data_IF_535752908344
#
_entry.id   IF_535752908344
#
_cell.length_a   1.000
_cell.length_b   1.000
_cell.length_c   1.000
_cell.angle_alpha   90.00
_cell.angle_beta   90.00
_cell.angle_gamma   90.00
#
_symmetry.space_group_name_H-M   'P 1'
#
loop_
_entity.id
_entity.type
_entity.pdbx_description
1 polymer ?
#
# COMPACT_ATOMS: atom_id res chain seq x y z
N UNK A 1 -21.37 -1.09 -0.11
CA UNK A 1 -21.52 -0.62 1.08
C UNK A 1 -22.45 -0.26 1.98
N UNK A 2 -23.33 0.88 2.13
CA UNK A 2 -23.60 1.49 3.02
C UNK A 2 -25.00 0.61 3.58
N UNK A 3 -26.09 -0.14 2.13
CA UNK A 3 -26.83 -1.34 2.21
C UNK A 3 -26.85 -2.09 3.91
N UNK A 4 -25.33 -2.49 3.64
CA UNK A 4 -24.87 -3.42 4.83
C UNK A 4 -24.76 -3.05 6.00
N UNK A 5 -24.19 -2.22 5.80
CA UNK A 5 -23.82 -1.27 7.52
C UNK A 5 -25.23 -0.63 8.09
N UNK A 6 -26.23 -0.64 7.28
CA UNK A 6 -27.31 -0.34 7.52
C UNK A 6 -28.35 -1.43 8.49
N UNK A 7 -29.45 -1.43 8.89
CA UNK A 7 -30.62 -1.64 9.59
C UNK A 7 -30.06 -3.44 9.04
N UNK A 8 -29.30 -3.97 8.33
CA UNK A 8 -29.61 -5.02 7.73
C UNK A 8 -28.46 -5.85 8.72
N UNK A 9 -27.21 -5.16 8.97
CA UNK A 9 -25.80 -6.21 9.85
C UNK A 9 -25.76 -5.88 11.17
N UNK A 10 -25.81 -3.92 10.72
CA UNK A 10 -25.64 -2.88 11.69
C UNK A 10 -23.59 -3.69 12.71
N UNK A 11 -23.13 -3.73 11.94
CA UNK A 11 -21.96 -4.07 12.97
C UNK A 11 -21.42 -2.97 14.21
N UNK A 12 -20.91 -3.93 15.08
CA UNK A 12 -20.42 -2.67 16.07
C UNK A 12 -19.27 -1.82 15.76
N UNK A 13 -18.56 -2.01 14.76
CA UNK A 13 -17.48 -1.71 14.10
C UNK A 13 -16.81 -2.10 12.97
N UNK A 14 -16.53 -0.82 11.98
CA UNK A 14 -16.03 -1.66 10.33
C UNK A 14 -14.65 -0.64 10.79
N UNK A 15 -13.92 -1.05 9.25
CA UNK A 15 -13.24 -0.61 8.82
C UNK A 15 -12.89 -0.54 7.38
N UNK A 16 -12.91 0.98 6.92
CA UNK A 16 -13.28 0.82 5.34
C UNK A 16 -11.96 1.68 4.73
N UNK A 17 -11.32 1.17 3.67
CA UNK A 17 -9.98 1.53 3.06
C UNK A 17 -10.19 2.40 1.69
N UNK A 18 -9.57 3.88 1.27
CA UNK A 18 -9.33 4.44 0.10
C UNK A 18 -8.20 4.58 0.03
N UNK A 19 -8.32 5.59 -1.57
CA UNK A 19 -7.01 6.32 -1.52
C UNK A 19 -6.89 7.31 -1.22
N UNK A 20 -5.22 7.58 -0.52
CA UNK A 20 -5.12 9.20 0.22
C UNK A 20 -5.28 9.92 -0.36
N UNK A 21 -6.28 10.50 -1.33
CA UNK A 21 -6.80 11.63 -2.24
C UNK A 21 -8.42 11.69 -2.14
N UNK A 22 -8.75 10.66 -1.16
CA UNK A 22 -10.33 10.74 -1.00
C UNK A 22 -10.99 11.87 -0.27
N UNK A 23 -10.17 12.40 0.10
CA UNK A 23 -10.21 14.10 1.21
C UNK A 23 -10.72 15.40 -0.14
N UNK A 24 -9.41 14.97 -1.20
CA UNK A 24 -9.61 16.37 -1.99
C UNK A 24 -10.40 15.31 -3.33
N UNK A 25 -10.79 14.56 -3.74
CA UNK A 25 -12.00 14.38 -4.59
C UNK A 25 -13.23 14.86 -4.63
N UNK A 26 -13.15 15.73 -6.21
CA UNK A 26 -14.63 16.05 -6.48
C UNK A 26 -14.76 17.37 -5.79
N UNK A 27 -13.25 18.16 -5.37
CA UNK A 27 -13.64 18.97 -4.59
C UNK A 27 -13.89 18.92 -3.16
N UNK A 28 -13.84 18.16 -2.69
CA UNK A 28 -13.96 16.83 -1.10
C UNK A 28 -15.70 17.09 -1.15
N UNK A 29 -16.08 17.13 -1.99
CA UNK A 29 -17.41 16.52 -2.11
C UNK A 29 -18.01 14.89 -1.96
N UNK A 30 -17.01 14.54 -2.22
CA UNK A 30 -17.00 12.52 -2.13
C UNK A 30 -16.74 12.44 -0.78
N UNK A 31 -15.73 13.05 -0.07
CA UNK A 31 -15.39 12.93 1.29
C UNK A 31 -16.45 13.29 2.43
N UNK A 32 -17.24 14.37 2.18
CA UNK A 32 -18.25 14.71 3.05
C UNK A 32 -19.49 13.88 2.96
N UNK A 33 -19.95 13.61 1.87
CA UNK A 33 -20.91 12.76 1.82
C UNK A 33 -20.85 11.01 2.26
N UNK A 34 -19.56 10.76 2.31
CA UNK A 34 -18.89 9.53 2.99
C UNK A 34 -19.09 9.69 4.73
N UNK A 35 -18.74 10.76 4.97
CA UNK A 35 -18.69 10.84 6.49
C UNK A 35 -20.46 11.67 7.18
N UNK A 36 -21.39 12.05 5.86
CA UNK A 36 -22.50 12.59 6.62
C UNK A 36 -23.76 11.37 6.46
N UNK A 37 -22.77 10.47 5.65
CA UNK A 37 -23.81 9.52 5.55
C UNK A 37 -23.22 8.19 6.70
N UNK A 38 -22.19 8.21 7.11
CA UNK A 38 -21.35 7.41 8.49
C UNK A 38 -22.51 7.94 9.44
N UNK A 39 -22.43 9.15 9.76
CA UNK A 39 -22.84 9.67 10.82
C UNK A 39 -24.58 9.44 10.84
N UNK A 40 -24.77 9.83 10.16
CA UNK A 40 -26.70 9.19 10.13
C UNK A 40 -26.64 7.97 9.85
N UNK A 41 -25.91 7.02 9.76
CA UNK A 41 -26.25 5.73 10.28
C UNK A 41 -25.69 5.21 11.52
N UNK A 42 -25.60 6.21 12.30
CA UNK A 42 -25.13 6.17 13.86
C UNK A 42 -23.67 5.61 14.26
N UNK A 43 -22.71 6.01 13.48
CA UNK A 43 -21.44 5.56 13.40
C UNK A 43 -20.94 6.54 13.85
N UNK A 44 -19.66 6.16 15.10
CA UNK A 44 -18.53 7.58 15.27
C UNK A 44 -17.47 7.51 14.97
N UNK A 45 -17.26 8.06 13.81
CA UNK A 45 -15.81 7.55 12.69
C UNK A 45 -14.28 7.95 13.87
N UNK A 46 -13.73 7.37 13.49
CA UNK A 46 -11.98 7.93 14.57
C UNK A 46 -11.34 8.91 13.99
N UNK A 47 -11.25 9.86 14.68
CA UNK A 47 -10.63 11.12 13.88
C UNK A 47 -11.17 12.23 13.07
N UNK A 48 -12.52 11.74 12.92
CA UNK A 48 -13.34 12.42 12.27
C UNK A 48 -13.01 14.13 11.99
N UNK A 49 -12.74 14.37 13.23
CA UNK A 49 -12.69 15.83 13.04
C UNK A 49 -11.20 16.23 12.36
N UNK A 50 -9.93 15.70 12.36
CA UNK A 50 -8.86 15.89 11.77
C UNK A 50 -8.94 15.91 10.23
N UNK A 51 -8.25 16.59 9.39
CA UNK A 51 -8.52 16.92 8.58
C UNK A 51 -7.27 17.89 7.08
N UNK A 52 -6.20 17.82 8.28
CA UNK A 52 -5.05 18.55 8.12
C UNK A 52 -3.94 18.09 7.60
N UNK A 53 -2.92 18.35 7.40
CA UNK A 53 -1.43 17.41 6.73
C UNK A 53 -1.27 16.15 7.49
N UNK A 54 -1.39 16.52 9.18
CA UNK A 54 -1.19 15.29 9.64
C UNK A 54 -1.81 14.22 10.19
N UNK A 55 -3.12 14.31 8.95
CA UNK A 55 -4.54 13.52 9.39
C UNK A 55 -4.16 12.06 9.76
N UNK A 56 -4.53 11.52 11.15
CA UNK A 56 -4.21 10.28 11.63
C UNK A 56 -4.75 9.10 10.81
N UNK A 57 -5.98 9.62 10.01
CA UNK A 57 -6.93 8.76 8.79
C UNK A 57 -5.75 8.25 7.85
N UNK A 58 -5.07 8.76 7.29
CA UNK A 58 -3.95 8.50 6.21
C UNK A 58 -2.68 7.84 6.70
N UNK A 59 -2.18 6.43 6.46
CA UNK A 59 -1.45 5.45 7.24
C UNK A 59 -0.49 5.29 5.74
N UNK A 60 0.40 5.47 5.96
CA UNK A 60 1.55 4.91 4.86
C UNK A 60 2.33 3.61 5.17
N UNK A 61 2.33 2.62 3.93
CA UNK A 61 3.13 1.70 4.15
C UNK A 61 4.35 1.79 4.68
N UNK A 62 5.11 2.60 3.84
CA UNK A 62 6.77 2.72 4.16
C UNK A 62 7.00 2.62 5.78
N UNK A 63 6.42 2.72 6.84
CA UNK A 63 6.45 2.34 8.22
C UNK A 63 6.57 0.82 8.57
N UNK A 64 6.08 0.00 7.56
CA UNK A 64 5.88 -1.39 7.87
C UNK A 64 7.06 -2.14 7.00
N UNK A 65 7.07 -1.74 5.75
CA UNK A 65 7.70 -2.49 4.23
C UNK A 65 8.28 -0.71 3.53
N UNK A 66 9.04 -1.49 3.04
CA UNK A 66 9.78 -0.64 1.99
C UNK A 66 9.17 -0.04 0.96
N UNK A 67 8.08 0.24 0.87
CA UNK A 67 6.90 1.20 -0.29
C UNK A 67 6.43 2.23 0.07
N UNK A 68 6.43 3.43 -0.42
CA UNK A 68 5.40 4.23 -0.20
C UNK A 68 4.33 4.04 -0.92
N UNK A 69 3.23 3.42 -0.08
CA UNK A 69 1.50 3.47 -0.28
C UNK A 69 0.58 4.14 0.93
N UNK A 70 0.36 5.16 0.69
CA UNK A 70 -0.36 6.06 1.73
C UNK A 70 -1.87 5.71 1.37
N UNK A 71 -2.82 5.13 2.17
CA UNK A 71 -4.23 4.98 2.43
C UNK A 71 -5.11 5.45 3.42
N UNK A 72 -6.21 5.93 2.87
CA UNK A 72 -6.83 6.45 3.86
C UNK A 72 -8.09 5.21 4.91
N UNK A 73 -7.72 5.22 5.88
CA UNK A 73 -8.53 4.65 6.46
C UNK A 73 -9.49 4.86 7.55
N UNK A 74 -10.97 4.53 7.56
CA UNK A 74 -11.76 5.06 7.85
C UNK A 74 -12.62 3.88 9.05
N UNK A 75 -12.13 4.27 10.50
CA UNK A 75 -12.42 3.31 11.73
C UNK A 75 -13.64 3.77 11.72
N UNK A 76 -15.17 3.05 12.00
CA UNK A 76 -16.40 3.75 12.72
C UNK A 76 -16.89 2.35 13.91
N UNK A 77 -17.25 2.99 14.81
CA UNK A 77 -17.77 2.52 15.74
C UNK A 77 -19.28 2.76 16.29
N UNK A 78 -20.04 1.98 16.11
CA UNK A 78 -21.53 2.10 16.42
C UNK A 78 -22.00 3.02 17.84
N UNK A 79 -22.47 4.45 17.58
CA UNK A 79 -22.61 4.89 18.41
C UNK A 79 -23.37 4.49 19.74
N UNK A 80 -24.33 3.39 19.58
CA UNK A 80 -24.95 3.15 20.55
C UNK A 80 -23.99 2.11 21.72
N UNK A 81 -22.97 1.50 21.37
CA UNK A 81 -22.83 0.35 22.19
C UNK A 81 -21.27 1.91 23.04
N UNK A 82 -20.97 2.96 22.74
CA UNK A 82 -19.93 3.56 23.33
C UNK A 82 -18.74 3.09 23.62
N UNK A 83 -18.50 2.06 22.87
CA UNK A 83 -17.07 1.16 22.96
C UNK A 83 -16.04 2.23 22.50
N UNK A 84 -16.43 3.14 21.85
CA UNK A 84 -14.94 4.29 21.04
C UNK A 84 -14.18 4.93 21.92
N UNK A 85 -13.91 4.86 23.14
CA UNK A 85 -13.71 5.78 23.82
C UNK A 85 -12.14 5.64 23.90
N UNK A 86 -11.28 6.99 23.77
CA UNK A 86 -10.07 6.34 23.62
C UNK A 86 -9.28 5.88 22.27
N UNK A 87 -10.06 5.71 21.53
CA UNK A 87 -9.57 4.95 19.97
C UNK A 87 -8.85 6.09 19.28
N UNK A 88 -7.87 6.02 18.77
CA UNK A 88 -7.12 6.99 17.38
C UNK A 88 -5.98 6.33 16.75
N UNK A 89 -6.15 6.70 15.37
CA UNK A 89 -5.36 6.00 14.49
C UNK A 89 -4.08 6.57 14.54
N UNK A 90 -3.50 7.62 15.60
CA UNK A 90 -2.58 8.37 15.61
C UNK A 90 -1.72 7.32 16.84
N UNK A 91 -2.07 6.33 17.37
CA UNK A 91 -1.68 5.19 17.96
C UNK A 91 -0.76 4.20 17.05
N UNK A 92 -1.11 3.96 15.87
CA UNK A 92 -0.86 3.18 14.86
C UNK A 92 0.64 2.83 15.34
N UNK A 93 1.40 4.16 15.47
CA UNK A 93 3.28 3.91 15.44
C UNK A 93 3.41 3.09 16.68
N UNK A 94 2.89 2.87 17.99
CA UNK A 94 3.13 1.58 18.78
C UNK A 94 3.45 0.22 17.96
N UNK A 95 2.84 0.07 17.00
CA UNK A 95 2.69 -1.11 16.39
C UNK A 95 3.91 -1.06 14.79
N UNK A 96 4.82 -0.10 14.80
CA UNK A 96 5.32 -0.03 13.79
C UNK A 96 6.65 -0.99 14.34
N UNK A 97 7.24 -2.09 13.36
CA UNK A 97 8.55 -2.64 13.31
C UNK A 97 9.58 -2.00 14.22
N UNK A 98 10.36 -2.71 15.12
CA UNK A 98 11.39 -2.13 15.63
C UNK A 98 12.69 -2.13 14.23
N UNK A 99 12.91 -2.65 14.03
CA UNK A 99 13.87 -2.73 12.15
C UNK A 99 12.25 -3.27 11.03
N UNK A 100 12.60 -2.39 10.25
CA UNK A 100 11.60 -2.38 9.03
C UNK A 100 12.97 -2.92 8.01
N UNK A 101 12.27 -4.62 7.10
CA UNK A 101 13.09 -4.49 6.32
C UNK A 101 13.60 -3.76 4.91
N UNK A 102 14.56 -4.02 4.43
CA UNK A 102 15.17 -3.13 3.58
C UNK A 102 14.51 -3.71 2.42
N UNK A 103 14.85 -3.08 0.85
CA UNK A 103 14.14 -3.45 -0.23
C UNK A 103 14.86 -4.83 -0.72
N UNK A 104 16.45 -4.54 -0.45
CA UNK A 104 16.88 -6.04 -1.25
C UNK A 104 16.42 -6.78 -0.05
N UNK A 105 16.50 -7.27 0.64
CA UNK A 105 15.54 -8.78 1.80
C UNK A 105 14.73 -9.30 1.22
N UNK A 106 13.45 -8.45 0.57
CA UNK A 106 12.55 -8.95 -0.15
C UNK A 106 12.80 -9.36 -1.51
N UNK A 107 13.91 -9.18 -2.19
CA UNK A 107 14.12 -9.93 -3.02
C UNK A 107 14.22 -11.12 -3.11
N UNK A 108 14.44 -12.01 -4.41
CA UNK A 108 14.85 -13.33 -5.19
C UNK A 108 16.16 -13.86 -5.60
N UNK A 109 16.65 -14.22 -4.81
CA UNK A 109 18.13 -14.46 -5.05
C UNK A 109 18.27 -14.56 -6.55
N UNK A 110 17.93 -15.51 -7.35
CA UNK A 110 17.71 -15.97 -8.65
C UNK A 110 16.44 -15.89 -8.90
N UNK A 111 16.26 -15.30 -10.09
CA UNK A 111 15.40 -14.53 -11.27
C UNK A 111 15.55 -14.60 -12.58
N UNK A 112 14.31 -15.02 -12.95
CA UNK A 112 14.15 -15.49 -14.66
C UNK A 112 14.46 -14.16 -15.28
N UNK A 113 15.40 -14.17 -16.22
CA UNK A 113 15.55 -13.40 -17.59
C UNK A 113 14.94 -12.55 -18.31
N UNK A 114 13.32 -13.25 -17.86
CA UNK A 114 11.88 -12.44 -18.66
C UNK A 114 11.83 -11.57 -17.66
N UNK A 115 12.15 -11.71 -16.59
CA UNK A 115 11.88 -10.32 -15.79
C UNK A 115 12.86 -9.47 -16.03
N UNK A 116 13.65 -9.61 -16.62
CA UNK A 116 14.66 -8.26 -16.99
C UNK A 116 14.09 -7.68 -18.35
N UNK A 117 14.24 -5.93 -18.30
CA UNK A 117 13.78 -5.42 -19.26
C UNK A 117 14.22 -5.75 -20.66
N UNK A 118 13.48 -5.74 -21.46
CA UNK A 118 13.91 -6.07 -23.42
C UNK A 118 14.47 -4.38 -23.47
N UNK A 119 15.73 -4.21 -24.63
CA UNK A 119 16.35 -3.32 -24.69
C UNK A 119 15.39 -2.20 -25.42
N UNK A 120 14.53 -2.69 -26.10
CA UNK A 120 13.53 -1.35 -26.67
C UNK A 120 13.00 -0.73 -24.96
N UNK A 121 12.12 -1.45 -24.61
CA UNK A 121 11.47 -1.45 -23.04
C UNK A 121 12.29 -0.04 -22.36
N UNK A 122 13.72 -0.66 -22.29
CA UNK A 122 14.42 0.13 -21.22
C UNK A 122 15.01 1.25 -22.04
N UNK A 123 15.26 1.47 -23.06
CA UNK A 123 15.06 2.43 -24.05
C UNK A 123 13.83 3.65 -24.28
N UNK A 124 13.04 2.62 -24.34
CA UNK A 124 11.67 3.89 -24.00
C UNK A 124 11.69 4.84 -22.90
N UNK A 125 11.84 4.02 -21.80
CA UNK A 125 11.87 4.32 -20.22
C UNK A 125 12.40 5.03 -19.82
N UNK A 126 13.79 4.87 -20.31
CA UNK A 126 15.14 5.87 -20.12
C UNK A 126 14.74 7.01 -20.98
N UNK A 127 14.22 6.84 -22.56
CA UNK A 127 14.19 8.68 -23.13
C UNK A 127 12.83 9.03 -22.39
N UNK A 128 12.14 8.92 -21.77
CA UNK A 128 10.93 8.83 -21.80
C UNK A 128 11.12 9.80 -20.20
N UNK A 129 11.69 9.25 -19.26
CA UNK A 129 12.38 9.74 -18.06
C UNK A 129 13.15 11.18 -18.46
N UNK A 130 13.98 11.13 -19.37
CA UNK A 130 14.36 12.39 -19.63
C UNK A 130 13.86 13.19 -20.26
N UNK A 131 13.00 12.97 -21.24
CA UNK A 131 12.04 13.78 -22.14
C UNK A 131 11.27 14.67 -20.50
N UNK A 132 10.19 14.07 -19.90
CA UNK A 132 9.82 14.70 -18.72
C UNK A 132 10.99 15.67 -16.99
N UNK A 133 11.96 14.87 -17.53
CA UNK A 133 13.01 15.87 -16.33
C UNK A 133 13.14 16.72 -17.27
N UNK A 134 13.38 17.19 -18.23
CA UNK A 134 13.71 18.33 -19.04
C UNK A 134 12.59 19.00 -19.21
N UNK A 135 11.48 18.70 -18.62
CA UNK A 135 10.21 19.83 -18.71
C UNK A 135 9.90 20.10 -17.17
N UNK A 136 10.33 19.83 -16.31
CA UNK A 136 10.63 19.91 -14.84
C UNK A 136 9.24 19.08 -14.04
N UNK A 137 9.16 18.17 -14.64
CA UNK A 137 8.20 17.20 -14.42
C UNK A 137 9.26 15.82 -13.90
N UNK A 138 8.44 15.37 -12.61
CA UNK A 138 8.81 14.26 -11.33
C UNK A 138 8.32 12.87 -12.52
N UNK A 139 7.66 12.97 -13.81
CA UNK A 139 7.39 11.38 -14.50
C UNK A 139 8.97 10.71 -15.34
N UNK A 140 8.14 9.41 -14.96
CA UNK A 140 9.54 8.80 -15.65
C UNK A 140 9.48 7.34 -14.69
N UNK A 141 10.71 6.27 -14.85
CA UNK A 141 10.83 5.08 -13.65
C UNK A 141 11.08 5.60 -12.23
N UNK A 142 10.76 4.52 -11.46
CA UNK A 142 11.28 4.41 -10.49
C UNK A 142 12.38 3.39 -10.15
N UNK A 143 13.80 3.92 -10.43
CA UNK A 143 14.88 2.63 -10.16
C UNK A 143 15.20 2.78 -8.64
N UNK A 144 15.42 1.54 -8.02
CA UNK A 144 15.63 1.04 -6.77
C UNK A 144 17.54 -0.02 -6.85
N UNK A 145 18.15 0.83 -6.15
CA UNK A 145 19.27 0.24 -5.87
C UNK A 145 18.99 -1.09 -4.49
N UNK A 146 19.00 -2.07 -4.59
CA UNK A 146 18.77 -3.24 -3.95
C UNK A 146 19.79 -3.12 -2.29
N UNK A 147 21.31 -2.94 -3.01
CA UNK A 147 22.31 -2.71 -1.49
C UNK A 147 21.84 -1.29 -0.52
N UNK A 148 21.46 -0.43 -1.03
CA UNK A 148 21.27 0.68 -0.54
C UNK A 148 19.56 0.44 0.61
N UNK A 149 19.96 0.30 1.81
CA UNK A 149 19.09 -0.47 2.82
C UNK A 149 18.08 0.83 3.19
N UNK A 150 18.42 1.95 3.10
CA UNK A 150 17.30 2.90 3.23
C UNK A 150 16.24 3.01 1.82
N UNK A 151 16.52 2.56 0.95
CA UNK A 151 15.81 2.45 -0.65
C UNK A 151 14.43 2.35 -0.47
N UNK A 152 13.32 3.17 -0.26
CA UNK A 152 11.45 2.79 -0.62
C UNK A 152 11.21 3.31 -2.21
N UNK A 153 10.51 2.17 -2.25
CA UNK A 153 10.23 2.00 -3.80
C UNK A 153 8.64 3.31 -4.17
N UNK A 154 8.49 3.40 -4.95
CA UNK A 154 7.44 4.43 -5.32
C UNK A 154 6.08 2.96 -5.32
N UNK A 155 5.13 3.76 -5.20
CA UNK A 155 3.98 2.69 -5.26
C UNK A 155 3.78 1.91 -6.25
N UNK A 156 3.83 0.50 -5.38
CA UNK A 156 3.21 -0.77 -6.29
C UNK A 156 1.71 -0.14 -7.29
N UNK A 157 1.61 0.41 -8.22
CA UNK A 157 0.12 0.56 -9.06
C UNK A 157 -0.27 -0.90 -9.54
N UNK A 158 -1.69 -0.63 -9.72
CA UNK A 158 -2.62 -1.85 -10.38
C UNK A 158 -2.12 -1.05 -11.61
N UNK A 159 -1.85 -0.20 -12.63
CA UNK A 159 -1.04 -0.27 -13.96
C UNK A 159 0.52 -1.22 -14.16
N UNK A 160 1.37 -1.43 -12.97
CA UNK A 160 2.34 -1.76 -12.92
C UNK A 160 2.70 -2.93 -14.01
N UNK A 161 1.43 -3.96 -14.51
CA UNK A 161 1.85 -4.98 -15.01
C UNK A 161 1.76 -4.66 -16.94
N UNK A 162 1.89 -3.27 -17.01
CA UNK A 162 2.28 -2.94 -18.35
C UNK A 162 3.48 -2.71 -18.76
N UNK A 163 4.33 -1.96 -18.09
CA UNK A 163 5.91 -1.71 -18.12
C UNK A 163 6.80 -2.28 -16.78
N UNK A 164 5.97 -2.02 -15.41
CA UNK A 164 6.97 -1.93 -14.36
C UNK A 164 7.24 -0.86 -14.01
N UNK A 165 7.49 0.17 -14.91
CA UNK A 165 8.31 1.44 -14.57
C UNK A 165 8.11 1.87 -13.27
N UNK A 166 6.76 2.51 -12.53
CA UNK A 166 7.21 2.62 -11.37
C UNK A 166 8.37 1.74 -10.58
N UNK A 167 8.59 0.44 -10.34
CA UNK A 167 9.62 -0.02 -9.30
C UNK A 167 10.24 -0.99 -10.49
N UNK A 168 11.90 -0.10 -10.57
CA UNK A 168 12.54 -1.50 -11.59
C UNK A 168 13.58 -1.26 -10.33
N UNK A 169 14.26 -2.49 -10.43
CA UNK A 169 15.21 -2.89 -9.54
C UNK A 169 17.11 -3.05 -10.45
N UNK A 170 17.47 -2.09 -10.00
CA UNK A 170 19.29 -1.59 -10.53
C UNK A 170 19.90 -3.07 -10.88
N UNK A 171 20.35 -3.32 -11.77
CA UNK A 171 21.25 -4.58 -11.61
C UNK A 171 22.91 -3.94 -11.75
N UNK A 172 23.17 -2.44 -11.44
CA UNK A 172 24.91 -2.33 -11.85
C UNK A 172 24.56 -1.27 -13.33
N UNK A 173 23.38 -0.80 -13.43
CA UNK A 173 23.33 0.33 -14.72
C UNK A 173 24.11 1.45 -14.30
N UNK A 174 25.22 1.85 -15.31
CA UNK A 174 25.70 3.18 -15.40
C UNK A 174 25.20 4.04 -16.05
N UNK A 175 25.05 5.11 -15.46
CA UNK A 175 24.18 6.19 -15.76
C UNK A 175 25.14 6.97 -17.24
N UNK A 176 26.29 7.30 -16.04
CA UNK A 176 27.27 8.28 -17.32
C UNK A 176 27.46 7.48 -18.62
N UNK A 177 27.66 6.14 -18.98
CA UNK A 177 27.90 5.67 -19.82
C UNK A 177 26.47 5.10 -20.56
N UNK A 178 24.90 4.88 -20.07
CA UNK A 178 23.72 4.96 -20.65
C UNK A 178 23.23 6.71 -21.39
N UNK A 179 24.15 7.69 -21.12
CA UNK A 179 24.01 9.45 -21.57
C UNK A 179 25.06 9.44 -22.51
N UNK A 180 26.06 8.53 -22.51
CA UNK A 180 26.97 9.11 -23.93
C UNK A 180 27.02 7.69 -24.98
N UNK A 181 26.70 6.56 -24.92
CA UNK A 181 26.41 5.50 -25.33
C UNK A 181 25.77 4.21 -24.54
N UNK A 182 24.20 4.85 -25.11
CA UNK A 182 23.17 3.82 -24.86
C UNK A 182 23.05 2.44 -25.14
N UNK A 183 23.63 2.63 -26.16
CA UNK A 183 24.02 0.96 -27.28
C UNK A 183 24.97 0.31 -26.73
N UNK A 184 25.95 0.97 -25.46
CA UNK A 184 26.90 0.23 -24.99
C UNK A 184 26.85 -1.60 -24.57
N UNK A 185 27.15 -2.31 -25.07
CA UNK A 185 27.55 -3.70 -25.06
C UNK A 185 27.22 -4.25 -23.64
N UNK A 186 28.41 -3.76 -22.95
CA UNK A 186 28.75 -4.08 -21.53
C UNK A 186 27.80 -3.33 -20.62
N UNK A 187 27.63 -2.22 -21.09
CA UNK A 187 26.19 -1.06 -19.91
C UNK A 187 24.39 -2.15 -20.40
N UNK A 188 24.38 -2.36 -21.51
CA UNK A 188 23.45 -3.41 -22.06
C UNK A 188 23.39 -4.44 -21.05
N UNK A 189 23.91 -5.55 -19.99
CA UNK A 189 24.30 -6.56 -19.65
C UNK A 189 23.49 -5.71 -18.19
N UNK A 190 23.53 -5.02 -18.05
CA UNK A 190 23.31 -4.32 -16.80
C UNK A 190 21.66 -3.76 -16.57
N UNK A 191 20.50 -3.90 -17.87
CA UNK A 191 19.62 -3.87 -17.78
C UNK A 191 18.77 -3.55 -16.90
N UNK A 192 18.20 -2.75 -16.24
CA UNK A 192 17.16 -3.14 -15.12
C UNK A 192 16.22 -4.11 -15.02
N UNK A 193 15.31 -4.56 -14.34
CA UNK A 193 14.60 -5.72 -13.85
C UNK A 193 13.40 -5.13 -13.64
N UNK A 194 12.16 -5.98 -13.86
CA UNK A 194 10.48 -5.67 -12.89
C UNK A 194 10.81 -6.71 -12.11
N UNK A 195 10.18 -6.46 -10.82
CA UNK A 195 9.81 -7.22 -9.76
C UNK A 195 8.97 -8.04 -10.43
N UNK A 196 9.41 -9.97 -9.37
CA UNK A 196 8.73 -10.39 -9.86
C UNK A 196 7.55 -10.91 -9.05
N UNK A 197 6.49 -12.06 -9.16
CA UNK A 197 5.25 -11.90 -8.55
C UNK A 197 5.40 -12.04 -7.29
N UNK A 198 6.44 -13.06 -6.68
CA UNK A 198 6.46 -13.20 -5.09
C UNK A 198 6.98 -12.00 -4.75
N UNK A 199 8.23 -11.43 -4.96
CA UNK A 199 8.84 -10.12 -4.31
C UNK A 199 7.30 -9.09 -4.25
N UNK A 200 6.49 -8.80 -5.54
CA UNK A 200 5.10 -8.00 -5.63
C UNK A 200 4.56 -8.60 -3.93
N UNK A 201 4.39 -10.09 -3.38
CA UNK A 201 3.92 -10.78 -2.77
C UNK A 201 4.28 -10.34 -1.28
N UNK A 202 5.77 -9.91 -1.11
CA UNK A 202 6.44 -9.62 -0.10
C UNK A 202 6.40 -8.12 0.21
N UNK A 203 6.74 -7.42 -1.08
CA UNK A 203 6.24 -5.92 -0.74
C UNK A 203 5.39 -5.47 -0.56
N UNK A 204 4.36 -6.07 -1.05
CA UNK A 204 2.76 -6.07 -0.08
C UNK A 204 2.50 -6.64 1.55
N UNK A 205 3.36 -7.45 1.84
CA UNK A 205 2.81 -8.20 3.10
C UNK A 205 2.14 -9.31 3.38
N UNK A 206 1.88 -9.99 2.07
CA UNK A 206 0.91 -11.02 2.14
C UNK A 206 2.28 -12.45 1.88
N UNK A 207 3.60 -12.40 1.93
CA UNK A 207 4.46 -13.49 2.43
C UNK A 207 5.77 -12.79 2.94
N UNK A 208 6.46 -13.62 3.87
CA UNK A 208 7.54 -13.35 4.34
C UNK A 208 8.99 -13.92 3.61
N UNK A 209 10.02 -13.35 3.66
CA UNK A 209 11.31 -14.15 3.39
C UNK A 209 10.90 -15.49 3.93
N UNK A 210 11.37 -15.57 5.21
CA UNK A 210 11.52 -17.12 5.87
C UNK A 210 9.88 -18.04 5.77
N UNK A 211 8.64 -17.13 5.05
CA UNK A 211 7.83 -17.82 5.55
C UNK A 211 7.51 -18.73 4.89
N UNK A 212 5.82 -19.52 4.85
CA UNK A 212 5.22 -20.24 3.88
C UNK A 212 4.97 -19.44 2.73
N UNK A 213 5.66 -19.68 1.17
CA UNK A 213 5.47 -19.01 0.19
C UNK A 213 4.03 -18.87 0.07
N UNK A 214 3.81 -17.74 -0.40
CA UNK A 214 1.97 -17.10 -0.78
C UNK A 214 1.63 -18.19 -2.34
N UNK A 215 0.33 -18.74 -2.33
CA UNK A 215 0.28 -19.22 -3.19
C UNK A 215 -0.41 -18.51 -4.15
N UNK A 216 0.62 -18.36 -5.56
CA UNK A 216 0.20 -17.51 -7.08
C UNK A 216 -0.56 -18.32 -8.32
N UNK A 217 -2.05 -18.37 -8.05
CA UNK A 217 -2.23 -20.01 -9.02
C UNK A 217 -2.77 -19.05 -10.13
N UNK A 218 -2.11 -17.51 -10.38
CA UNK A 218 -2.74 -16.97 -11.98
C UNK A 218 -1.55 -16.27 -12.35
N UNK A 219 -1.29 -15.93 -13.72
CA UNK A 219 -0.50 -15.04 -14.22
C UNK A 219 0.60 -14.06 -13.80
N UNK A 220 1.40 -13.91 -14.22
CA UNK A 220 2.23 -12.38 -14.13
C UNK A 220 1.64 -11.62 -14.02
N UNK A 221 0.88 -11.13 -15.22
CA UNK A 221 -0.28 -10.11 -15.55
C UNK A 221 -1.01 -9.96 -14.61
N UNK A 222 -1.50 -10.84 -14.08
CA UNK A 222 -2.89 -10.90 -13.55
C UNK A 222 -2.47 -10.65 -11.89
N UNK A 223 -1.23 -11.02 -11.69
CA UNK A 223 -0.78 -11.11 -10.22
C UNK A 223 -0.37 -9.03 -9.51
N UNK A 224 0.72 -9.00 -10.99
CA UNK A 224 0.84 -7.44 -11.03
C UNK A 224 -0.63 -6.60 -10.45
N UNK A 225 -1.63 -6.90 -11.42
CA UNK A 225 -3.23 -6.15 -10.79
C UNK A 225 -3.61 -6.49 -9.28
N UNK A 226 -3.53 -7.79 -9.24
CA UNK A 226 -4.65 -8.07 -7.96
C UNK A 226 -3.48 -7.35 -6.45
N UNK A 227 -1.75 -7.79 -6.39
CA UNK A 227 -0.59 -6.72 -5.77
C UNK A 227 -0.76 -4.91 -6.09
N UNK A 228 -1.24 -5.09 -7.02
CA UNK A 228 -0.98 -3.60 -6.94
C UNK A 228 -2.59 -3.07 -6.71
N UNK A 229 -3.50 -3.58 -7.05
CA UNK A 229 -5.15 -2.63 -6.07
C UNK A 229 -5.23 -3.69 -4.63
N UNK A 230 -3.91 -4.49 -4.10
CA UNK A 230 -3.88 -4.73 -2.84
C UNK A 230 -3.82 -3.56 -1.65
N UNK A 231 -3.90 -3.67 -0.26
CA UNK A 231 -3.63 -2.85 0.91
C UNK A 231 -2.46 -3.62 1.23
N UNK A 232 -1.18 -2.37 2.37
CA UNK A 232 -0.57 -3.55 2.63
C UNK A 232 -0.48 -4.17 4.24
N UNK A 233 -0.46 -5.42 4.28
CA UNK A 233 -0.96 -5.93 5.05
C UNK A 233 -0.46 -6.15 6.57
N UNK A 234 0.89 -5.54 6.83
CA UNK A 234 1.13 -5.20 8.23
C UNK A 234 0.44 -4.23 8.33
N UNK A 235 -0.11 -3.08 7.68
CA UNK A 235 -0.81 -1.64 8.05
C UNK A 235 -2.33 -2.09 8.68
N UNK A 236 -2.73 -3.25 7.75
CA UNK A 236 -4.41 -3.69 8.53
C UNK A 236 -3.97 -4.81 9.33
N UNK A 237 -2.93 -5.47 10.08
CA UNK A 237 -2.81 -5.91 11.13
C UNK A 237 -2.77 -4.97 12.14
N UNK A 238 -1.85 -4.18 11.92
CA UNK A 238 -1.84 -3.31 12.82
C UNK A 238 -3.41 -2.34 13.43
N UNK A 239 -4.03 -2.07 12.72
CA UNK A 239 -5.06 -1.60 12.52
C UNK A 239 -6.16 -2.39 13.22
N UNK A 240 -5.96 -3.85 13.03
CA UNK A 240 -6.77 -5.16 14.03
C UNK A 240 -5.97 -5.05 15.26
N UNK A 241 -4.38 -4.65 15.53
CA UNK A 241 -4.70 -4.93 16.74
C UNK A 241 -4.56 -3.70 17.71
N UNK A 242 -4.30 -2.37 16.89
CA UNK A 242 -5.42 -1.33 17.87
C UNK A 242 -6.63 -1.65 18.12
N UNK A 243 -7.73 -2.15 17.26
CA UNK A 243 -8.70 -2.14 17.37
C UNK A 243 -9.31 -3.60 18.82
N UNK A 244 -8.72 -4.87 18.94
CA UNK A 244 -8.31 -5.54 19.54
C UNK A 244 -9.20 -5.50 20.73
N UNK A 245 -8.54 -4.36 21.61
CA UNK A 245 -9.81 -4.24 23.05
C UNK A 245 -10.99 -4.25 22.81
N UNK A 246 -11.17 -2.92 21.87
CA UNK A 246 -12.86 -2.60 21.49
C UNK A 246 -13.77 -4.01 20.56
N UNK A 247 -12.64 -4.56 20.38
CA UNK A 247 -13.59 -5.68 19.46
C UNK A 247 -14.02 -6.73 21.16
N UNK A 248 -12.94 -6.83 21.62
CA UNK A 248 -13.67 -7.34 22.71
C UNK A 248 -14.61 -7.08 23.23
N UNK A 249 -14.68 -5.67 24.14
CA UNK A 249 -15.69 -4.74 24.37
C UNK A 249 -17.12 -5.02 23.76
N UNK A 250 -17.13 -5.22 22.59
CA UNK A 250 -18.17 -5.20 21.29
C UNK A 250 -18.72 -6.76 21.89
N UNK A 251 -17.72 -7.97 22.12
CA UNK A 251 -18.30 -9.31 21.98
C UNK A 251 -18.95 -9.31 23.32
N UNK A 252 -18.46 -8.62 24.56
CA UNK A 252 -18.78 -8.77 25.41
C UNK A 252 -20.09 -8.06 25.93
N UNK A 253 -20.35 -7.44 25.31
CA UNK A 253 -21.55 -6.25 25.45
C UNK A 253 -22.84 -7.08 24.46
N UNK A 254 -22.37 -7.76 23.65
CA UNK A 254 -23.26 -8.21 22.73
C UNK A 254 -23.57 -9.81 23.61
N UNK A 255 -23.13 -10.71 24.77
CA UNK A 255 -23.30 -11.42 25.44
C UNK A 255 -24.06 -11.59 26.58
N UNK A 256 -24.09 -10.33 27.13
CA UNK A 256 -24.88 -9.82 28.06
C UNK A 256 -26.23 -9.69 28.08
N UNK A 257 -26.53 -9.14 26.61
CA UNK A 257 -27.78 -9.16 26.24
C UNK A 257 -28.55 -10.47 25.99
N UNK A 258 -27.48 -11.62 25.58
CA UNK A 258 -28.55 -12.60 25.24
C UNK A 258 -28.46 -13.84 26.36
N UNK A 259 -28.15 -13.24 27.93
CA UNK A 259 -28.51 -13.63 29.02
C UNK A 259 -29.18 -13.34 29.98
N UNK A 260 -29.96 -12.04 29.23
CA UNK A 260 -31.54 -11.14 29.27
C UNK A 260 -32.54 -11.66 29.15
N UNK A 261 -32.32 -12.79 27.92
CA UNK A 261 -33.68 -13.28 27.36
C UNK A 261 -34.26 -14.89 28.08
#
# INVERSE_FOLDING_TARGET
MWRVLSAQKKPAIFVLENVKNLKSHDKGKTFKVIMDTLDELGYEVADAAEMGKNDPKVIDGKHFLPQHRERIVLVGFRRDLNIHQGFTLRDISRFYPEQRPSFGELLEPVVDSKYILTPKLWEYLYNYAKKHAAKGNGFGFGLVNPENKESIARTLSARYHKDGSEILIDRGWDMATGETDFANEENQAHRPRRLTPRECARLMGFEKVDGRPFRIPVSDTQSYRQFGNSVVVPVFEAVAKLLEPYILKAVNADSCKVERI
#
